data_IF_272401611013
#
_entry.id   IF_272401611013
#
_cell.length_a   1.000
_cell.length_b   1.000
_cell.length_c   1.000
_cell.angle_alpha   90.00
_cell.angle_beta   90.00
_cell.angle_gamma   90.00
#
_symmetry.space_group_name_H-M   'P 1'
#
loop_
_entity.id
_entity.type
_entity.pdbx_description
1 polymer ?
#
# COMPACT_ATOMS: atom_id res chain seq x y z
N UNK A 1 -30.59 -6.50 32.79
CA UNK A 1 -31.70 -7.23 32.75
C UNK A 1 -30.92 -8.36 30.97
N UNK A 2 -31.17 -9.46 31.76
CA UNK A 2 -30.16 -10.26 31.29
C UNK A 2 -30.20 -11.05 29.77
N UNK A 3 -31.71 -11.05 29.20
CA UNK A 3 -31.76 -11.27 27.98
C UNK A 3 -30.86 -10.25 26.78
N UNK A 4 -30.93 -8.96 27.19
CA UNK A 4 -30.62 -8.27 26.51
C UNK A 4 -28.50 -8.53 26.59
N UNK A 5 -28.35 -8.62 27.44
CA UNK A 5 -26.66 -8.69 27.54
C UNK A 5 -26.86 -10.03 26.77
N UNK A 6 -27.15 -11.13 27.08
CA UNK A 6 -26.97 -12.11 26.33
C UNK A 6 -27.13 -12.35 24.87
N UNK A 7 -28.20 -11.17 23.82
CA UNK A 7 -28.60 -10.94 22.28
C UNK A 7 -26.99 -10.13 22.08
N UNK A 8 -26.86 -9.45 23.14
CA UNK A 8 -25.22 -8.23 22.55
C UNK A 8 -24.54 -9.27 21.95
N UNK A 9 -24.29 -10.02 23.13
CA UNK A 9 -22.80 -10.70 22.76
C UNK A 9 -23.03 -11.38 22.20
N UNK A 10 -24.43 -12.71 21.48
CA UNK A 10 -24.36 -12.98 20.42
C UNK A 10 -24.87 -12.35 19.03
N UNK A 11 -24.71 -11.02 19.12
CA UNK A 11 -25.04 -10.53 18.06
C UNK A 11 -23.75 -9.49 17.63
N UNK A 12 -22.93 -9.34 18.56
CA UNK A 12 -21.52 -9.47 18.38
C UNK A 12 -20.60 -10.19 17.75
N UNK A 13 -20.57 -10.40 16.40
CA UNK A 13 -20.36 -10.97 15.48
C UNK A 13 -18.79 -10.00 15.26
N UNK A 14 -17.45 -10.14 14.90
CA UNK A 14 -16.43 -9.86 14.45
C UNK A 14 -15.84 -9.35 16.06
N UNK A 15 -15.72 -10.19 16.84
CA UNK A 15 -14.40 -10.13 17.59
C UNK A 15 -13.20 -10.09 16.31
N UNK A 16 -12.71 -9.22 15.56
CA UNK A 16 -11.17 -8.97 15.41
C UNK A 16 -10.32 -9.24 15.74
N UNK A 17 -9.88 -10.44 15.85
CA UNK A 17 -8.53 -10.72 17.19
C UNK A 17 -7.74 -9.84 17.21
N UNK A 18 -6.96 -8.67 18.35
CA UNK A 18 -6.44 -8.10 18.18
C UNK A 18 -5.33 -8.31 17.62
N UNK A 19 -4.75 -9.73 18.03
CA UNK A 19 -3.55 -9.96 17.12
C UNK A 19 -3.49 -10.71 15.94
N UNK A 20 -4.47 -10.70 15.48
CA UNK A 20 -4.65 -10.80 13.96
C UNK A 20 -4.67 -9.53 13.46
N UNK A 21 -4.75 -8.31 13.69
CA UNK A 21 -5.12 -6.78 13.30
C UNK A 21 -2.96 -6.72 13.59
N UNK A 22 -2.57 -6.83 14.78
CA UNK A 22 -1.23 -6.25 14.68
C UNK A 22 -0.59 -7.47 13.90
N UNK A 23 -0.72 -8.62 13.44
CA UNK A 23 0.21 -9.56 12.34
C UNK A 23 -0.28 -8.48 11.27
N UNK A 24 -1.45 -8.64 10.87
CA UNK A 24 -1.64 -7.99 9.80
C UNK A 24 -0.84 -6.47 9.18
N UNK A 25 -1.00 -5.51 10.20
CA UNK A 25 -0.10 -4.65 10.17
C UNK A 25 1.45 -4.77 10.06
N UNK A 26 2.17 -5.40 10.80
CA UNK A 26 3.55 -5.23 10.81
C UNK A 26 3.80 -6.25 9.65
N UNK A 27 2.84 -7.37 9.44
CA UNK A 27 3.07 -8.00 7.71
C UNK A 27 2.53 -6.87 6.20
N UNK A 28 2.11 -5.69 6.81
CA UNK A 28 1.72 -4.73 5.40
C UNK A 28 2.90 -3.99 6.00
N UNK A 29 3.43 -3.23 6.79
CA UNK A 29 4.43 -2.73 7.02
C UNK A 29 6.26 -3.30 6.29
N UNK A 30 6.19 -4.48 6.78
CA UNK A 30 7.17 -4.87 6.35
C UNK A 30 6.80 -4.91 4.44
N UNK A 31 5.82 -5.32 3.94
CA UNK A 31 5.55 -5.41 2.87
C UNK A 31 6.04 -3.90 2.09
N UNK A 32 5.87 -2.75 2.61
CA UNK A 32 6.03 -1.76 2.27
C UNK A 32 7.53 -1.01 2.22
N UNK A 33 7.75 -1.77 3.13
CA UNK A 33 9.19 -1.92 3.08
C UNK A 33 10.36 -2.48 2.09
N UNK A 34 9.58 -3.41 2.03
CA UNK A 34 10.22 -4.60 0.53
C UNK A 34 10.25 -3.64 -0.88
N UNK A 35 9.09 -3.25 -1.07
CA UNK A 35 8.40 -2.70 -2.32
C UNK A 35 9.44 -1.27 -2.21
N UNK A 36 9.01 -0.66 -1.14
CA UNK A 36 10.73 0.80 -1.23
C UNK A 36 12.13 0.02 -1.74
N UNK A 37 12.53 -0.85 -0.76
CA UNK A 37 14.07 -1.14 -1.29
C UNK A 37 13.90 -1.55 -2.89
N UNK A 38 12.83 -2.27 -3.69
CA UNK A 38 12.75 -2.53 -4.79
C UNK A 38 12.31 -1.79 -5.94
N UNK A 39 12.27 -0.22 -5.43
CA UNK A 39 10.84 0.63 -6.42
C UNK A 39 12.12 0.99 -7.80
N UNK A 40 13.72 1.18 -7.11
CA UNK A 40 14.15 0.83 -8.51
C UNK A 40 13.95 -0.17 -10.06
N UNK A 41 14.06 -1.59 -9.17
CA UNK A 41 13.52 -2.75 -9.91
C UNK A 41 12.27 -2.80 -10.53
N UNK A 42 11.46 -2.21 -9.99
CA UNK A 42 10.01 -2.13 -10.45
C UNK A 42 9.36 -0.83 -11.57
N UNK A 43 10.43 -0.01 -10.98
CA UNK A 43 10.61 1.42 -12.60
C UNK A 43 10.90 0.71 -13.68
N UNK A 44 12.30 0.06 -13.91
CA UNK A 44 13.01 -0.72 -14.91
C UNK A 44 12.25 -1.69 -15.31
N UNK A 45 11.38 -2.77 -14.62
CA UNK A 45 10.23 -3.23 -15.20
C UNK A 45 9.19 -2.47 -15.64
N UNK A 46 8.80 -1.52 -14.87
CA UNK A 46 7.74 -0.59 -15.74
C UNK A 46 7.78 -0.49 -17.26
N UNK A 47 8.81 0.00 -17.04
CA UNK A 47 9.48 0.57 -18.58
C UNK A 47 9.78 -0.40 -19.47
N UNK A 48 10.62 -1.47 -19.15
CA UNK A 48 10.46 -2.99 -20.22
C UNK A 48 9.16 -2.98 -20.81
N UNK A 49 7.78 -3.24 -20.08
CA UNK A 49 6.62 -3.55 -20.27
C UNK A 49 5.86 -2.81 -20.83
N UNK A 50 6.09 -1.06 -20.69
CA UNK A 50 5.41 0.12 -21.63
C UNK A 50 6.21 0.33 -22.46
N UNK A 51 6.43 -0.68 -23.28
CA UNK A 51 6.55 -0.18 -25.27
C UNK A 51 5.41 0.37 -25.70
N UNK A 52 4.98 1.73 -25.41
CA UNK A 52 4.05 2.20 -26.26
C UNK A 52 4.43 2.08 -27.67
N UNK A 53 3.44 2.34 -28.95
CA UNK A 53 3.94 2.94 -29.75
C UNK A 53 3.52 4.16 -29.69
N UNK A 54 4.59 5.28 -30.23
CA UNK A 54 4.75 6.54 -30.93
C UNK A 54 3.56 7.01 -31.52
N UNK A 55 2.86 6.70 -30.89
CA UNK A 55 1.12 7.66 -31.62
C UNK A 55 0.40 8.63 -30.39
N UNK A 56 0.85 10.21 -30.93
CA UNK A 56 0.13 11.15 -31.45
C UNK A 56 -1.08 11.33 -29.63
N UNK A 57 0.16 11.21 -28.80
CA UNK A 57 -0.39 11.78 -27.05
C UNK A 57 -0.07 13.07 -26.44
N UNK A 58 -1.10 14.03 -26.53
CA UNK A 58 -0.82 15.56 -25.98
C UNK A 58 0.61 15.29 -24.95
N UNK A 59 1.44 16.16 -25.01
CA UNK A 59 2.55 16.45 -24.10
C UNK A 59 2.08 16.59 -22.60
N UNK A 60 1.66 15.61 -22.12
CA UNK A 60 1.87 15.42 -20.35
C UNK A 60 3.61 16.08 -20.34
N UNK A 61 3.74 17.23 -19.24
CA UNK A 61 5.38 17.35 -19.27
C UNK A 61 5.93 15.47 -18.91
N UNK A 62 6.95 15.38 -19.40
CA UNK A 62 7.60 13.96 -19.22
C UNK A 62 8.13 14.09 -17.74
N UNK A 63 7.32 13.32 -16.72
CA UNK A 63 8.07 13.24 -15.76
C UNK A 63 8.97 12.30 -15.76
N UNK A 64 10.02 13.23 -15.22
CA UNK A 64 11.24 12.28 -15.37
C UNK A 64 11.12 10.86 -14.23
N UNK A 65 11.65 9.73 -15.56
CA UNK A 65 11.87 8.61 -14.13
C UNK A 65 12.33 8.94 -12.80
N UNK A 66 13.25 9.96 -12.50
CA UNK A 66 13.61 9.92 -11.55
C UNK A 66 12.68 11.19 -10.49
N UNK A 67 11.37 11.63 -11.07
CA UNK A 67 10.12 12.43 -10.15
C UNK A 67 9.40 10.87 -10.18
N UNK A 68 9.36 10.10 -10.61
CA UNK A 68 8.42 8.78 -10.10
C UNK A 68 8.95 7.97 -9.18
N UNK A 69 10.45 8.33 -9.15
CA UNK A 69 10.69 7.51 -8.38
C UNK A 69 10.99 8.20 -6.79
N UNK A 70 11.12 9.39 -6.85
CA UNK A 70 10.75 10.50 -5.41
C UNK A 70 9.76 10.28 -5.19
N UNK A 71 8.57 10.09 -5.53
CA UNK A 71 7.26 10.17 -5.00
C UNK A 71 6.57 8.61 -4.92
N UNK A 72 7.58 7.66 -5.40
CA UNK A 72 6.94 6.61 -5.01
C UNK A 72 7.98 6.13 -3.49
N UNK A 73 8.55 6.62 -3.41
CA UNK A 73 9.73 6.89 -2.14
C UNK A 73 8.74 7.69 -1.00
N UNK A 74 8.59 8.84 -1.11
CA UNK A 74 7.80 9.79 -0.60
C UNK A 74 6.27 8.74 0.03
N UNK A 75 5.85 8.35 -1.08
CA UNK A 75 4.60 7.58 -0.48
C UNK A 75 4.58 6.62 0.65
N UNK A 76 5.69 5.76 0.10
CA UNK A 76 6.23 4.64 0.99
C UNK A 76 6.76 5.11 2.49
N UNK A 77 7.66 5.83 2.54
CA UNK A 77 7.78 6.46 3.56
C UNK A 77 6.70 7.54 4.44
N UNK A 78 5.79 7.82 3.99
CA UNK A 78 4.30 8.27 4.86
C UNK A 78 3.89 7.39 5.03
N UNK A 79 3.68 5.98 4.46
CA UNK A 79 2.83 4.98 4.77
C UNK A 79 3.39 4.38 5.70
N UNK A 80 4.69 4.00 5.76
CA UNK A 80 5.73 3.54 7.17
C UNK A 80 5.68 4.32 8.35
N UNK A 81 5.78 5.98 8.02
CA UNK A 81 5.78 6.63 9.72
C UNK A 81 4.19 7.04 10.20
N UNK A 82 3.16 6.15 9.24
CA UNK A 82 1.81 6.22 9.66
C UNK A 82 1.43 5.25 10.69
N UNK A 83 2.46 4.06 10.81
CA UNK A 83 2.75 2.90 11.88
C UNK A 83 3.37 3.51 13.25
N UNK A 84 3.65 4.60 13.23
CA UNK A 84 4.54 5.16 14.20
C UNK A 84 3.85 5.79 15.16
#
# INVERSE_FOLDING_TARGET
>A
MPHVDILFNQLQKRKTEPRQVKTANDNFEKCIVDVRNKIDELINEAKSICTEPQGNKRRRRNNSSHDHRVAALEVCDNIVDSFK
#
